data_IF_465937119933
#
_entry.id   IF_465937119933
#
_cell.length_a   1.000
_cell.length_b   1.000
_cell.length_c   1.000
_cell.angle_alpha   90.00
_cell.angle_beta   90.00
_cell.angle_gamma   90.00
#
_symmetry.space_group_name_H-M   'P 1'
#
loop_
_entity.id
_entity.type
_entity.pdbx_description
1 polymer ?
#
# COMPACT_ATOMS: atom_id res chain seq x y z
N UNK A 1 35.29 47.51 15.49
CA UNK A 1 34.15 46.74 14.34
C UNK A 1 35.30 46.25 13.34
N UNK A 2 36.62 46.79 12.55
CA UNK A 2 36.91 45.69 11.53
C UNK A 2 37.28 44.10 11.95
N UNK A 3 37.34 44.14 13.23
CA UNK A 3 37.90 42.49 13.64
C UNK A 3 36.38 41.74 14.11
N UNK A 4 35.62 41.88 14.49
CA UNK A 4 34.27 41.61 14.55
C UNK A 4 33.33 41.35 13.00
N UNK A 5 33.68 41.88 11.84
CA UNK A 5 33.51 41.80 10.65
C UNK A 5 33.92 40.59 9.78
N UNK A 6 35.51 40.60 10.66
CA UNK A 6 36.59 39.32 9.47
C UNK A 6 36.14 38.42 10.41
N UNK A 7 35.61 38.14 11.43
CA UNK A 7 35.66 37.07 12.46
C UNK A 7 33.99 36.74 11.65
N UNK A 8 32.96 37.53 11.58
CA UNK A 8 31.39 37.33 11.20
C UNK A 8 31.57 37.20 9.90
N UNK A 9 32.59 37.52 8.88
CA UNK A 9 32.72 36.78 7.47
C UNK A 9 33.43 35.39 7.33
N UNK A 10 34.55 35.36 8.53
CA UNK A 10 35.09 33.92 8.56
C UNK A 10 34.29 32.38 8.73
N UNK A 11 33.30 33.03 9.52
CA UNK A 11 32.11 32.33 10.48
C UNK A 11 30.82 31.68 9.26
N UNK A 12 30.82 33.05 8.42
CA UNK A 12 29.64 33.01 7.22
C UNK A 12 30.27 32.00 6.60
N UNK A 13 31.86 32.56 6.11
CA UNK A 13 32.11 31.04 4.92
C UNK A 13 32.23 29.96 5.39
N UNK A 14 32.51 29.55 6.82
CA UNK A 14 32.41 28.17 6.62
C UNK A 14 31.11 27.62 7.03
N UNK A 15 30.25 28.27 7.54
CA UNK A 15 29.02 27.60 7.38
C UNK A 15 28.35 27.74 5.99
N UNK A 16 28.80 28.41 4.93
CA UNK A 16 28.57 28.18 3.59
C UNK A 16 29.37 26.80 3.11
N UNK A 17 30.16 26.94 3.53
CA UNK A 17 31.27 25.91 2.92
C UNK A 17 30.54 24.26 3.10
N UNK A 18 29.95 24.44 5.15
CA UNK A 18 29.47 23.22 5.52
C UNK A 18 28.18 22.95 4.65
N UNK A 19 27.24 23.94 4.80
CA UNK A 19 26.21 23.93 4.25
C UNK A 19 26.07 23.36 2.25
N UNK A 20 27.20 23.92 1.46
CA UNK A 20 27.43 23.21 0.50
C UNK A 20 28.10 21.93 0.38
N UNK A 21 28.96 21.46 0.72
CA UNK A 21 29.01 19.98 1.60
C UNK A 21 27.57 18.90 1.90
N UNK A 22 26.85 19.52 2.83
CA UNK A 22 25.88 19.13 3.28
C UNK A 22 25.00 18.38 1.62
N UNK A 23 24.77 19.40 1.02
CA UNK A 23 24.15 19.44 -0.38
C UNK A 23 24.50 18.35 -1.35
N UNK A 24 26.08 18.78 -1.27
CA UNK A 24 26.68 17.65 -2.54
C UNK A 24 25.86 16.24 -2.02
N UNK A 25 26.40 15.75 -0.44
CA UNK A 25 26.43 14.45 0.09
C UNK A 25 24.95 14.18 -0.05
N UNK A 26 23.75 15.27 0.24
CA UNK A 26 22.46 15.02 1.01
C UNK A 26 21.01 15.90 -0.10
N UNK A 27 21.58 15.93 -1.83
CA UNK A 27 20.94 16.68 -2.25
C UNK A 27 19.19 16.66 -2.24
N UNK A 28 18.35 16.13 -1.76
CA UNK A 28 16.98 15.94 -1.30
C UNK A 28 17.21 16.41 -0.25
N UNK A 29 17.83 16.93 0.21
CA UNK A 29 17.53 17.23 1.88
C UNK A 29 16.26 18.19 1.97
N UNK A 30 16.39 19.19 0.99
CA UNK A 30 15.32 20.24 1.22
C UNK A 30 13.97 19.76 0.54
N UNK A 31 13.76 18.90 -0.35
CA UNK A 31 12.40 17.76 -0.68
C UNK A 31 12.22 17.47 0.40
N UNK A 32 13.17 16.53 0.80
CA UNK A 32 12.44 15.36 2.39
C UNK A 32 12.07 16.57 3.31
N UNK A 33 12.80 17.77 3.76
CA UNK A 33 12.16 18.69 4.63
C UNK A 33 10.62 19.42 4.36
N UNK A 34 10.70 19.95 2.99
CA UNK A 34 9.39 20.52 2.61
C UNK A 34 8.02 19.07 2.46
N UNK A 35 8.60 17.80 1.83
CA UNK A 35 7.38 16.93 1.99
C UNK A 35 7.28 16.60 3.57
N UNK A 36 8.19 16.37 4.21
CA UNK A 36 7.41 16.39 5.50
C UNK A 36 6.89 17.53 5.88
N UNK A 37 7.23 18.53 5.98
CA UNK A 37 6.12 19.35 6.55
C UNK A 37 4.67 19.60 5.63
N UNK A 38 5.10 19.30 4.28
CA UNK A 38 3.60 19.51 3.55
C UNK A 38 2.55 18.53 3.59
N UNK A 39 3.06 17.04 4.22
CA UNK A 39 2.12 16.07 3.87
C UNK A 39 2.31 15.31 5.17
N UNK A 40 1.20 15.35 6.12
CA UNK A 40 1.02 14.96 7.53
C UNK A 40 1.43 13.35 7.01
N UNK A 41 1.16 12.06 6.84
CA UNK A 41 1.55 11.27 6.73
C UNK A 41 2.40 10.34 6.23
N UNK A 42 3.55 10.88 6.22
CA UNK A 42 4.35 10.47 5.83
C UNK A 42 5.13 9.60 6.75
N UNK A 43 5.11 10.15 7.61
CA UNK A 43 5.33 8.95 8.55
C UNK A 43 4.91 7.60 9.23
N UNK A 44 3.47 7.86 8.90
CA UNK A 44 2.93 6.59 9.13
C UNK A 44 3.32 4.80 8.17
N UNK A 45 2.70 3.91 8.94
CA UNK A 45 3.39 2.87 8.33
C UNK A 45 2.42 1.86 8.51
N UNK A 46 1.72 1.37 7.73
CA UNK A 46 0.95 -0.08 7.55
C UNK A 46 0.72 -0.83 9.33
N UNK A 47 0.16 -0.76 9.90
CA UNK A 47 -0.04 -1.41 11.30
C UNK A 47 -0.48 -3.29 10.78
N UNK A 48 -0.05 -3.64 12.26
CA UNK A 48 -0.36 -5.49 11.75
C UNK A 48 -2.04 -5.58 12.16
N UNK A 49 -2.83 -6.54 11.36
CA UNK A 49 -4.06 -7.04 11.30
C UNK A 49 -3.89 -7.84 12.33
N UNK A 50 -4.46 -7.97 13.60
CA UNK A 50 -4.74 -8.88 14.64
C UNK A 50 -5.87 -9.62 13.66
N UNK A 51 -5.43 -10.71 13.41
CA UNK A 51 -6.42 -11.68 12.59
C UNK A 51 -7.17 -12.44 13.77
N UNK A 52 -8.52 -13.14 14.10
CA UNK A 52 -9.20 -13.71 15.34
C UNK A 52 -9.15 -15.19 14.84
N UNK A 53 -9.17 -15.97 15.72
CA UNK A 53 -9.33 -17.81 15.55
C UNK A 53 -10.60 -18.25 14.88
N UNK A 54 -10.42 -18.89 13.65
CA UNK A 54 -11.44 -19.09 13.15
C UNK A 54 -12.44 -20.50 14.30
N UNK A 55 -13.82 -20.33 14.33
CA UNK A 55 -14.52 -20.96 14.45
C UNK A 55 -14.89 -22.38 14.19
N UNK A 56 -14.53 -23.51 14.90
CA UNK A 56 -14.57 -25.11 14.21
C UNK A 56 -16.25 -25.30 13.53
N UNK A 57 -17.08 -24.27 14.04
CA UNK A 57 -18.11 -24.14 12.94
C UNK A 57 -18.26 -23.64 11.76
N UNK A 58 -17.14 -23.07 11.43
CA UNK A 58 -16.99 -22.32 9.99
C UNK A 58 -17.34 -23.29 8.81
N UNK A 59 -17.77 -23.40 8.05
CA UNK A 59 -17.86 -23.87 6.40
C UNK A 59 -16.17 -23.22 5.42
N UNK A 60 -15.62 -24.19 5.07
CA UNK A 60 -14.89 -23.78 3.84
C UNK A 60 -15.05 -23.86 2.48
N UNK A 61 -15.34 -22.12 1.67
CA UNK A 61 -15.37 -22.52 0.02
C UNK A 61 -14.01 -21.80 -0.15
N UNK A 62 -13.67 -22.33 -1.50
CA UNK A 62 -12.72 -21.87 -2.33
C UNK A 62 -13.56 -20.78 -3.47
N UNK A 63 -13.55 -19.47 -3.57
CA UNK A 63 -13.85 -19.06 -4.23
C UNK A 63 -12.50 -18.11 -5.62
N UNK A 64 -12.48 -18.48 -6.38
CA UNK A 64 -11.55 -17.96 -7.71
C UNK A 64 -10.21 -17.84 -7.23
N UNK A 65 -9.58 -18.89 -6.70
CA UNK A 65 -8.31 -19.41 -6.25
C UNK A 65 -8.55 -18.53 -4.63
N UNK A 66 -9.16 -17.77 -3.79
CA UNK A 66 -9.20 -17.76 -2.34
C UNK A 66 -9.81 -19.11 -1.68
N UNK A 67 -9.20 -19.45 -0.82
CA UNK A 67 -10.20 -20.42 0.59
C UNK A 67 -10.71 -19.54 1.20
N UNK A 68 -11.62 -19.32 1.80
CA UNK A 68 -12.41 -19.03 3.04
C UNK A 68 -13.03 -19.97 3.85
N UNK A 69 -13.34 -19.14 5.39
CA UNK A 69 -13.86 -20.05 6.25
C UNK A 69 -14.99 -19.04 6.54
N UNK A 70 -16.38 -19.49 6.60
CA UNK A 70 -17.64 -18.54 6.84
C UNK A 70 -19.00 -19.17 7.29
N UNK A 71 -19.48 -18.44 8.41
CA UNK A 71 -20.14 -19.49 9.23
C UNK A 71 -21.31 -19.43 8.40
N UNK A 72 -22.10 -20.58 8.49
CA UNK A 72 -22.98 -22.39 8.09
C UNK A 72 -24.32 -21.24 7.57
N UNK A 73 -24.37 -20.46 7.25
CA UNK A 73 -25.54 -19.52 6.65
C UNK A 73 -25.68 -18.61 5.65
N UNK A 74 -24.00 -19.10 4.75
CA UNK A 74 -23.54 -18.47 3.87
C UNK A 74 -23.51 -19.22 2.70
N UNK A 75 -24.41 -18.67 1.46
CA UNK A 75 -24.16 -19.56 0.39
C UNK A 75 -24.06 -18.84 -0.65
N UNK A 76 -23.45 -20.00 -2.00
CA UNK A 76 -23.21 -19.36 -2.91
C UNK A 76 -23.51 -18.35 -4.02
N UNK A 77 -23.08 -17.26 -4.29
CA UNK A 77 -24.35 -16.32 -4.99
C UNK A 77 -24.67 -17.28 -6.31
N UNK A 78 -26.18 -17.01 -6.87
CA UNK A 78 -26.93 -17.91 -7.79
C UNK A 78 -26.54 -17.60 -9.19
N UNK A 79 -24.98 -16.83 -9.36
CA UNK A 79 -24.59 -16.48 -10.78
C UNK A 79 -23.25 -16.63 -10.37
N UNK A 80 -22.31 -16.75 -9.76
CA UNK A 80 -21.06 -16.44 -9.27
C UNK A 80 -20.06 -17.16 -8.20
N UNK A 81 -19.08 -18.04 -9.04
CA UNK A 81 -17.84 -18.46 -8.27
C UNK A 81 -17.14 -17.62 -7.41
N UNK A 82 -17.50 -16.60 -7.74
CA UNK A 82 -16.57 -15.14 -6.89
C UNK A 82 -17.28 -14.82 -5.96
N UNK A 83 -18.15 -15.29 -5.60
CA UNK A 83 -19.56 -14.95 -4.46
C UNK A 83 -19.54 -15.63 -3.32
N UNK A 84 -19.45 -15.17 -1.66
CA UNK A 84 -21.13 -15.75 -1.03
C UNK A 84 -21.61 -14.67 -0.43
N UNK A 85 -23.19 -15.14 -0.35
CA UNK A 85 -23.94 -14.40 0.15
C UNK A 85 -24.35 -14.72 1.89
N UNK A 86 -24.21 -13.92 2.80
CA UNK A 86 -24.97 -14.59 4.09
C UNK A 86 -26.65 -14.55 4.56
N UNK A 87 -27.48 -15.50 4.82
CA UNK A 87 -28.47 -15.49 4.51
C UNK A 87 -29.71 -14.06 4.75
N UNK A 88 -28.89 -13.16 5.96
CA UNK A 88 -29.25 -12.00 5.45
C UNK A 88 -29.30 -11.25 4.52
N UNK A 89 -28.93 -11.60 2.82
CA UNK A 89 -28.95 -10.88 1.99
C UNK A 89 -28.21 -9.64 2.13
N UNK A 90 -27.02 -9.37 2.76
CA UNK A 90 -26.49 -8.26 3.39
C UNK A 90 -25.02 -8.23 3.22
N UNK A 91 -25.13 -8.92 4.29
CA UNK A 91 -23.19 -9.29 4.25
C UNK A 91 -22.91 -10.52 3.50
N UNK A 92 -21.96 -10.38 2.48
CA UNK A 92 -21.55 -10.40 1.06
C UNK A 92 -19.55 -10.36 1.10
N UNK A 93 -19.41 -11.55 0.55
CA UNK A 93 -17.77 -11.81 0.12
C UNK A 93 -17.77 -11.69 -1.03
N UNK A 94 -16.92 -11.14 -1.73
CA UNK A 94 -16.74 -10.91 -3.40
C UNK A 94 -15.47 -11.21 -3.73
N UNK A 95 -14.62 -12.09 -4.60
CA UNK A 95 -13.21 -12.20 -4.76
C UNK A 95 -13.38 -11.87 -6.37
N UNK A 96 -12.54 -10.84 -6.95
CA UNK A 96 -12.46 -10.73 -8.16
C UNK A 96 -10.50 -11.59 -8.25
N UNK A 97 -10.31 -11.98 -9.37
CA UNK A 97 -9.02 -11.88 -9.57
C UNK A 97 -8.46 -10.65 -10.36
N UNK A 98 -7.44 -9.91 -10.00
CA UNK A 98 -6.88 -8.88 -9.95
C UNK A 98 -6.32 -8.12 -11.95
N UNK A 99 -6.65 -9.16 -12.68
CA UNK A 99 -6.62 -9.50 -14.15
C UNK A 99 -8.01 -8.93 -14.38
N UNK A 100 -8.42 -7.88 -13.97
CA UNK A 100 -9.65 -6.80 -14.50
C UNK A 100 -8.50 -6.20 -15.61
N UNK A 101 -8.93 -6.98 -16.58
CA UNK A 101 -8.53 -6.54 -17.99
C UNK A 101 -8.08 -5.76 -18.27
N UNK A 102 -6.89 -5.53 -18.28
CA UNK A 102 -5.94 -4.16 -19.40
C UNK A 102 -7.05 -3.53 -20.09
N UNK A 103 -6.86 -2.24 -19.18
CA UNK A 103 -7.26 -0.88 -19.86
C UNK A 103 -6.16 -0.91 -20.75
N UNK A 104 -6.42 -1.16 -22.08
CA UNK A 104 -4.86 -1.19 -22.77
C UNK A 104 -5.13 -0.28 -23.54
N UNK A 105 -3.65 0.33 -23.68
CA UNK A 105 -2.98 1.46 -24.40
C UNK A 105 -3.06 2.56 -23.88
N UNK A 106 -3.27 3.07 -22.04
CA UNK A 106 -2.74 3.96 -21.82
C UNK A 106 -1.83 3.68 -20.67
N UNK A 107 -1.07 4.31 -20.25
CA UNK A 107 0.64 4.25 -19.27
C UNK A 107 -0.36 4.13 -18.13
N UNK A 108 -0.21 2.93 -16.85
CA UNK A 108 -0.80 3.30 -15.85
C UNK A 108 -0.37 4.59 -15.08
N UNK A 109 0.39 4.70 -15.12
CA UNK A 109 1.14 5.74 -14.56
C UNK A 109 1.30 7.16 -15.51
N UNK A 110 0.70 7.38 -16.29
CA UNK A 110 0.68 8.92 -16.97
C UNK A 110 -0.47 9.39 -15.82
N UNK A 111 -1.39 9.14 -14.94
CA UNK A 111 -1.85 9.96 -13.97
C UNK A 111 -1.53 10.68 -12.89
N UNK A 112 -0.23 10.17 -13.07
CA UNK A 112 0.86 10.48 -11.68
C UNK A 112 2.16 11.35 -12.21
N UNK A 113 1.79 11.80 -13.33
CA UNK A 113 2.99 12.45 -14.12
C UNK A 113 4.40 11.91 -14.18
N UNK A 114 4.62 10.49 -14.39
CA UNK A 114 6.05 10.38 -14.29
C UNK A 114 5.50 8.98 -15.05
N UNK A 115 6.75 8.20 -15.99
CA UNK A 115 6.32 7.11 -16.70
C UNK A 115 7.23 6.02 -16.10
N UNK A 116 6.95 4.86 -16.36
CA UNK A 116 7.56 3.88 -15.27
C UNK A 116 9.01 3.47 -15.36
N UNK A 117 9.41 4.22 -16.86
CA UNK A 117 11.49 4.25 -16.74
C UNK A 117 11.33 5.02 -15.77
N UNK A 118 11.06 6.12 -15.04
CA UNK A 118 11.36 6.94 -14.38
C UNK A 118 11.26 6.57 -13.12
N UNK A 119 10.30 5.70 -12.95
CA UNK A 119 9.44 5.16 -11.53
C UNK A 119 10.69 3.73 -11.39
N UNK A 120 11.59 3.03 -12.23
CA UNK A 120 11.97 2.36 -12.23
C UNK A 120 13.41 2.56 -11.82
N UNK A 121 13.97 3.60 -12.90
CA UNK A 121 14.97 4.56 -12.25
C UNK A 121 15.26 5.18 -10.70
N UNK A 122 14.09 5.44 -10.15
CA UNK A 122 13.37 5.75 -8.53
C UNK A 122 14.70 4.63 -8.12
N UNK A 123 13.75 3.42 -8.14
CA UNK A 123 13.94 1.87 -7.59
C UNK A 123 14.88 1.53 -7.24
N UNK A 124 15.77 1.78 -8.43
CA UNK A 124 17.07 1.77 -8.46
C UNK A 124 18.27 2.77 -7.73
N UNK A 125 17.71 4.08 -7.50
CA UNK A 125 18.65 5.04 -7.11
C UNK A 125 18.75 4.90 -5.46
N UNK A 126 17.39 4.59 -5.20
CA UNK A 126 17.12 4.58 -3.63
C UNK A 126 17.60 2.94 -2.83
N UNK A 127 18.06 1.70 -4.04
CA UNK A 127 18.81 0.38 -3.88
C UNK A 127 17.59 -0.65 -3.20
N UNK A 128 16.12 -0.05 -3.46
CA UNK A 128 15.25 -1.12 -3.62
C UNK A 128 14.55 -1.62 -4.65
N UNK A 129 14.18 -3.14 -4.54
CA UNK A 129 13.61 -3.94 -5.52
C UNK A 129 12.67 -2.97 -6.13
N UNK A 130 12.32 -3.50 -7.83
CA UNK A 130 11.35 -2.58 -8.15
C UNK A 130 10.17 -3.44 -7.72
N UNK A 131 9.02 -2.21 -7.51
CA UNK A 131 7.93 -2.39 -7.26
C UNK A 131 7.01 -1.07 -8.18
N UNK A 132 6.58 -1.87 -9.46
CA UNK A 132 5.44 -2.30 -9.64
C UNK A 132 4.36 -2.70 -11.07
N UNK A 133 3.74 -3.58 -11.05
CA UNK A 133 3.20 -3.71 -12.57
C UNK A 133 1.54 -3.29 -12.35
N UNK A 134 1.14 -2.40 -11.57
CA UNK A 134 -0.29 -2.18 -11.19
C UNK A 134 -0.34 -1.04 -10.06
N UNK A 135 -1.41 0.17 -10.27
CA UNK A 135 -1.85 0.92 -9.29
C UNK A 135 -2.03 0.54 -7.85
N UNK A 136 -2.00 -0.54 -7.29
CA UNK A 136 -2.47 -0.71 -6.07
C UNK A 136 -1.15 -1.06 -5.52
N UNK A 137 -0.56 -2.02 -5.98
CA UNK A 137 0.82 -2.43 -5.61
C UNK A 137 1.81 -1.29 -5.23
N UNK A 138 1.94 -0.17 -5.69
CA UNK A 138 2.36 1.08 -6.10
C UNK A 138 1.79 1.69 -4.38
N UNK A 139 0.33 2.06 -4.57
CA UNK A 139 0.32 2.31 -3.39
C UNK A 139 0.53 1.62 -2.03
N UNK A 140 0.53 0.15 -1.90
CA UNK A 140 0.91 -0.36 -0.56
C UNK A 140 2.02 -0.57 0.03
N UNK A 141 3.09 0.08 -1.19
CA UNK A 141 4.33 0.49 -1.35
C UNK A 141 4.49 1.63 -0.88
N UNK A 142 3.90 2.60 -1.33
CA UNK A 142 3.92 3.88 -0.66
C UNK A 142 3.44 3.95 1.17
N UNK A 143 2.07 3.50 0.98
CA UNK A 143 1.93 3.23 2.60
C UNK A 143 2.76 2.21 3.31
N UNK A 144 3.37 1.11 3.21
CA UNK A 144 4.47 0.01 4.22
C UNK A 144 5.39 1.17 4.51
N UNK A 145 5.80 0.76 3.24
CA UNK A 145 7.60 1.43 3.12
C UNK A 145 8.02 2.36 2.53
N UNK A 146 7.59 3.64 2.03
CA UNK A 146 7.95 4.77 1.66
C UNK A 146 8.48 5.63 2.90
N UNK A 147 9.29 6.08 2.64
CA UNK A 147 10.06 7.05 4.14
C UNK A 147 10.36 8.17 3.69
N UNK A 148 10.12 9.56 4.72
CA UNK A 148 11.16 10.80 3.62
C UNK A 148 12.48 10.59 3.80
N UNK A 149 13.21 9.69 4.10
CA UNK A 149 14.66 8.80 4.46
C UNK A 149 15.13 8.69 2.85
N UNK A 150 13.94 8.50 2.21
CA UNK A 150 14.56 7.96 0.73
C UNK A 150 14.62 8.85 -0.51
N UNK A 151 14.21 10.33 0.39
CA UNK A 151 14.34 11.52 -0.67
C UNK A 151 15.97 11.97 -0.29
N UNK A 152 16.23 11.19 0.44
CA UNK A 152 18.39 12.10 0.75
C UNK A 152 18.70 12.23 0.01
N UNK A 153 19.12 11.24 -1.03
CA UNK A 153 19.96 11.18 -1.64
C UNK A 153 19.89 11.41 -3.26
N UNK A 154 18.32 11.76 -3.51
CA UNK A 154 18.18 12.33 -4.94
C UNK A 154 18.42 12.88 -5.33
N UNK A 155 18.38 12.75 -7.17
CA UNK A 155 18.90 14.01 -7.87
C UNK A 155 17.76 13.91 -8.69
N UNK A 156 17.80 15.37 -9.56
CA UNK A 156 17.04 15.11 -10.96
C UNK A 156 15.85 15.17 -10.44
N UNK A 157 15.17 14.10 -11.79
CA UNK A 157 14.07 14.11 -11.81
C UNK A 157 13.18 12.85 -10.66
N UNK A 158 14.35 11.81 -10.15
CA UNK A 158 13.99 11.08 -8.72
C UNK A 158 13.01 11.87 -7.70
N UNK A 159 13.28 13.59 -7.72
CA UNK A 159 12.53 13.90 -6.51
C UNK A 159 11.17 14.28 -6.84
N UNK A 160 11.16 14.70 -8.36
CA UNK A 160 9.49 14.66 -8.81
C UNK A 160 8.87 13.23 -8.29
N UNK A 161 9.34 12.05 -8.93
CA UNK A 161 8.89 10.45 -8.71
C UNK A 161 8.59 10.61 -7.25
N UNK A 162 9.46 11.14 -6.03
CA UNK A 162 9.44 10.77 -5.06
C UNK A 162 8.41 11.78 -4.07
N UNK A 163 8.52 12.86 -4.85
CA UNK A 163 7.29 13.80 -4.35
C UNK A 163 5.78 13.57 -4.53
N UNK A 164 5.45 12.85 -5.93
CA UNK A 164 4.62 12.09 -6.69
C UNK A 164 3.99 10.97 -5.36
N UNK A 165 5.06 9.96 -5.23
CA UNK A 165 4.78 8.60 -4.05
C UNK A 165 4.63 9.33 -3.07
N UNK A 166 5.06 10.56 -2.01
CA UNK A 166 4.89 11.01 -0.88
C UNK A 166 3.52 11.54 -0.74
N UNK A 167 2.32 12.28 -2.20
CA UNK A 167 1.59 12.44 -2.51
C UNK A 167 0.48 11.39 -2.35
N UNK A 168 0.47 10.33 -3.18
CA UNK A 168 -0.19 9.00 -3.20
C UNK A 168 -0.05 8.59 -1.50
N UNK A 169 0.94 8.24 -1.39
CA UNK A 169 0.91 7.99 0.31
C UNK A 169 -0.17 9.28 1.34
N UNK A 170 -0.07 10.31 0.96
CA UNK A 170 -0.90 11.09 2.29
C UNK A 170 -2.38 11.04 1.91
N UNK A 171 -2.64 10.93 0.19
CA UNK A 171 -3.85 10.84 -0.24
C UNK A 171 -4.46 9.80 0.37
N UNK A 172 -3.75 8.51 0.40
CA UNK A 172 -3.70 6.54 0.76
C UNK A 172 -4.71 6.80 2.29
N UNK A 173 -3.66 7.66 3.07
CA UNK A 173 -4.16 7.63 4.41
C UNK A 173 -5.17 8.63 5.05
N UNK A 174 -5.81 9.68 4.21
CA UNK A 174 -6.92 10.39 4.10
C UNK A 174 -8.35 9.97 3.52
N UNK A 175 -7.78 8.38 2.52
CA UNK A 175 -9.12 8.04 2.09
C UNK A 175 -9.44 6.60 2.46
N UNK A 176 -8.28 5.63 3.29
CA UNK A 176 -8.30 4.67 4.07
C UNK A 176 -7.44 4.19 5.16
N UNK A 177 -8.22 3.63 6.66
CA UNK A 177 -7.15 2.85 7.25
C UNK A 177 -6.69 1.54 6.89
N UNK A 178 -5.39 1.68 6.61
CA UNK A 178 -4.95 0.04 5.89
C UNK A 178 -4.49 -0.65 7.47
N UNK A 179 -4.43 -2.06 7.34
CA UNK A 179 -3.39 -2.88 8.35
C UNK A 179 -3.05 -3.75 6.93
N UNK A 180 -2.04 -4.49 7.93
CA UNK A 180 -1.90 -5.69 6.64
C UNK A 180 -0.95 -7.02 8.21
N UNK A 181 -1.10 -7.96 7.40
CA UNK A 181 -0.80 -9.15 7.69
C UNK A 181 -0.61 -10.61 6.46
N UNK A 182 0.35 -11.19 7.63
CA UNK A 182 0.78 -12.58 6.47
C UNK A 182 -0.41 -13.95 6.81
N UNK A 183 -0.70 -14.32 4.92
CA UNK A 183 -1.18 -15.36 5.14
C UNK A 183 -0.99 -16.32 4.57
N UNK A 184 -1.39 -17.83 4.23
CA UNK A 184 -0.46 -18.76 3.76
C UNK A 184 -0.83 -18.75 1.95
N UNK A 185 0.54 -18.30 1.68
CA UNK A 185 0.95 -18.08 0.20
C UNK A 185 1.21 -17.22 -0.11
N UNK A 186 0.95 -15.30 0.80
CA UNK A 186 1.59 -14.26 0.42
C UNK A 186 0.88 -13.47 1.33
N UNK A 187 0.94 -11.79 1.07
CA UNK A 187 0.60 -10.78 1.96
C UNK A 187 -0.35 -10.23 1.79
N UNK A 188 -2.01 -9.71 2.72
CA UNK A 188 -2.99 -9.23 2.55
C UNK A 188 -2.53 -7.88 3.42
N UNK A 189 -3.19 -6.65 2.55
CA UNK A 189 -3.47 -5.56 2.88
C UNK A 189 -4.93 -5.32 3.09
N UNK A 190 -5.67 -5.21 4.36
CA UNK A 190 -7.16 -5.24 4.73
C UNK A 190 -7.20 -3.56 4.64
N UNK A 191 -7.79 -2.70 3.92
CA UNK A 191 -8.31 -1.44 4.06
C UNK A 191 -10.03 -1.09 4.06
N UNK A 192 -9.66 -0.03 5.37
CA UNK A 192 -11.04 0.20 5.95
C UNK A 192 -11.53 1.91 5.52
N UNK A 193 -12.46 2.38 5.26
CA UNK A 193 -13.20 3.57 5.47
C UNK A 193 -13.84 4.22 4.59
N UNK A 194 -13.47 3.23 3.32
CA UNK A 194 -13.88 3.61 1.52
C UNK A 194 -15.37 3.46 1.71
N UNK A 195 -15.51 2.06 2.23
CA UNK A 195 -17.11 1.82 2.10
C UNK A 195 -18.43 1.73 3.01
N UNK A 196 -17.84 2.37 3.53
CA UNK A 196 -18.58 2.75 4.78
C UNK A 196 -18.62 1.56 6.44
N UNK A 197 -19.57 2.04 6.88
CA UNK A 197 -19.31 0.84 8.46
C UNK A 197 -18.94 -0.40 8.07
N UNK A 198 -18.35 -0.93 8.26
CA UNK A 198 -18.05 -2.91 8.54
C UNK A 198 -18.34 -3.11 7.01
N UNK A 199 -17.52 -2.71 6.07
CA UNK A 199 -16.92 -2.80 5.13
C UNK A 199 -15.40 -2.80 4.95
N UNK A 200 -15.03 -3.60 4.63
CA UNK A 200 -13.41 -3.59 4.51
C UNK A 200 -13.05 -4.26 2.85
N UNK A 201 -11.86 -3.80 2.25
CA UNK A 201 -11.21 -4.32 0.86
C UNK A 201 -9.74 -5.05 1.41
N UNK A 202 -9.93 -6.31 0.74
CA UNK A 202 -8.76 -6.96 1.00
C UNK A 202 -8.21 -7.47 -0.23
N UNK A 203 -6.81 -6.42 -0.44
CA UNK A 203 -5.85 -6.71 -1.59
C UNK A 203 -4.49 -7.85 -1.07
N UNK A 204 -4.67 -8.64 -1.35
CA UNK A 204 -3.49 -9.99 -1.43
C UNK A 204 -2.77 -10.18 -2.30
N UNK A 205 -1.04 -10.30 -2.26
CA UNK A 205 -0.60 -10.20 -2.96
C UNK A 205 0.59 -11.75 -3.05
N UNK A 206 0.46 -12.87 -3.96
CA UNK A 206 0.99 -14.04 -3.63
C UNK A 206 2.44 -14.20 -3.92
N UNK A 207 3.23 -14.45 -2.89
CA UNK A 207 4.54 -15.10 -3.11
C UNK A 207 4.95 -15.90 -4.46
N UNK A 208 3.76 -16.71 -4.46
CA UNK A 208 4.21 -17.93 -5.37
C UNK A 208 4.10 -17.46 -7.04
N UNK A 209 3.55 -16.12 -7.18
CA UNK A 209 2.58 -15.74 -8.72
C UNK A 209 1.36 -16.05 -9.20
N UNK A 210 0.82 -16.69 -8.28
CA UNK A 210 -0.47 -17.42 -8.44
C UNK A 210 -1.36 -16.44 -8.82
N UNK A 211 -0.92 -15.47 -9.06
CA UNK A 211 -2.10 -14.00 -9.46
C UNK A 211 -2.41 -12.95 -8.16
N UNK A 212 -2.34 -12.00 -8.02
CA UNK A 212 -2.92 -11.19 -7.32
C UNK A 212 -4.75 -11.30 -6.92
N UNK A 213 -5.66 -11.13 -5.77
CA UNK A 213 -6.43 -11.24 -5.51
C UNK A 213 -6.84 -9.82 -4.96
N UNK A 214 -8.25 -9.59 -5.16
CA UNK A 214 -9.31 -8.74 -4.52
C UNK A 214 -10.18 -8.42 -4.16
N UNK A 215 -10.46 -8.78 -2.69
CA UNK A 215 -11.70 -9.49 -1.74
C UNK A 215 -12.27 -7.88 -1.15
N UNK A 216 -13.83 -7.84 -1.64
CA UNK A 216 -14.41 -7.19 -0.57
C UNK A 216 -15.43 -7.61 0.52
N UNK A 217 -15.21 -7.47 1.65
CA UNK A 217 -16.10 -7.96 2.86
C UNK A 217 -17.21 -6.97 3.42
N UNK A 218 -18.22 -7.36 3.02
CA UNK A 218 -18.83 -6.07 3.65
C UNK A 218 -20.02 -7.56 4.87
N UNK A 219 -19.97 -6.97 6.48
CA UNK A 219 -21.08 -7.53 7.26
C UNK A 219 -22.14 -6.42 7.64
N UNK A 220 -23.38 -6.74 8.46
CA UNK A 220 -23.91 -6.14 8.74
C UNK A 220 -23.52 -5.78 10.52
N UNK A 221 -22.93 -6.88 11.28
CA UNK A 221 -23.36 -6.83 12.87
C UNK A 221 -22.55 -6.51 13.97
N UNK A 222 -21.03 -8.12 13.64
CA UNK A 222 -20.22 -7.98 14.14
C UNK A 222 -18.91 -7.84 13.32
N UNK A 223 -17.85 -7.18 13.95
CA UNK A 223 -16.84 -6.57 13.50
C UNK A 223 -15.96 -8.14 13.64
N UNK A 224 -15.97 -9.06 14.23
CA UNK A 224 -15.59 -9.97 15.40
C UNK A 224 -15.23 -11.15 14.20
N UNK A 225 -16.34 -11.21 13.24
CA UNK A 225 -16.79 -11.80 12.17
C UNK A 225 -16.28 -11.64 11.11
N UNK A 226 -16.51 -10.18 10.30
CA UNK A 226 -15.12 -10.03 9.66
C UNK A 226 -13.60 -10.69 9.61
N UNK A 227 -13.50 -10.28 10.92
CA UNK A 227 -11.73 -10.31 11.92
C UNK A 227 -11.73 -11.80 11.57
N UNK A 228 -12.60 -12.75 12.00
CA UNK A 228 -12.81 -14.20 11.34
C UNK A 228 -12.50 -14.92 10.43
N UNK A 229 -13.57 -14.33 9.34
CA UNK A 229 -13.54 -14.67 7.76
C UNK A 229 -12.08 -13.95 7.37
N UNK A 230 -11.24 -12.79 7.75
CA UNK A 230 -10.06 -12.26 6.59
C UNK A 230 -8.94 -13.52 7.50
N UNK A 231 -8.94 -13.66 8.80
CA UNK A 231 -8.38 -14.62 9.75
C UNK A 231 -8.67 -15.80 8.55
N UNK A 232 -9.11 -16.25 8.06
CA UNK A 232 -9.30 -17.77 7.63
C UNK A 232 -8.65 -17.68 5.66
N UNK A 233 -8.36 -16.09 5.92
CA UNK A 233 -8.13 -16.27 4.04
C UNK A 233 -6.42 -16.68 3.62
N UNK A 234 -6.66 -17.60 2.74
CA UNK A 234 -5.81 -18.63 1.99
C UNK A 234 -5.64 -18.27 0.48
N UNK A 235 -4.34 -18.30 0.07
CA UNK A 235 -4.39 -18.82 -1.31
C UNK A 235 -4.33 -20.33 -1.74
N UNK A 236 -5.83 -20.64 -2.59
CA UNK A 236 -5.98 -22.37 -3.00
C UNK A 236 -4.90 -22.34 -3.83
N UNK A 237 -4.08 -24.10 -3.32
CA UNK A 237 -3.00 -24.34 -4.27
C UNK A 237 -3.48 -24.89 -5.27
N UNK A 238 -2.84 -24.32 -5.78
CA UNK A 238 -2.86 -24.85 -7.45
C UNK A 238 -2.81 -26.24 -7.56
N UNK A 239 -3.14 -27.00 -7.73
CA UNK A 239 -3.27 -28.69 -7.95
C UNK A 239 -2.18 -29.10 -8.84
N UNK A 240 -0.90 -29.55 -8.42
CA UNK A 240 0.28 -29.84 -8.99
C UNK A 240 -0.31 -31.27 -9.93
#
# INVERSE_FOLDING_TARGET
MRLAWKIGAAVLGVLLIAAAVILIWLPGLFTCLHMKWKYQNLGRTVGQYAALPVPEDFQEYELRGLRVSVPADYTLGENSDGALCGKDGKTRIFVTPRDLGALADTDPFEPYGFSEAQLRHYFETIGQPYRAPSGNALLYYCKDTLSVWDGLHLRGDDRKVFAELCEIKDGGWETEETEKTEIPGGTAYISSGMLGENSVTVTMFSESGSGDLFVFVRGEQDPRIIRQIIGSFAFAESGG
#
